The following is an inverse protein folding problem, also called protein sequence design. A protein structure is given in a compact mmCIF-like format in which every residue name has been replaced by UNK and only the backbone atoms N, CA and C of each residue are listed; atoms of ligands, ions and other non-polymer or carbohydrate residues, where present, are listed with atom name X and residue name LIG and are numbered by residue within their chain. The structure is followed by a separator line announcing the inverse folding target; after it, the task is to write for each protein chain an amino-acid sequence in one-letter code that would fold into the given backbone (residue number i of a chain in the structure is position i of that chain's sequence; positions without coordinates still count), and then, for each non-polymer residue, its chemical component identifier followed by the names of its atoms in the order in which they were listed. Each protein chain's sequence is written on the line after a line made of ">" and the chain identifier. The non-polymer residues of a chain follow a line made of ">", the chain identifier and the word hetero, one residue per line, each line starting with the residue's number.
data_IF_490692574428
#
_entry.id   IF_490692574428
#
_cell.length_a   1.000
_cell.length_b   1.000
_cell.length_c   1.000
_cell.angle_alpha   90.00
_cell.angle_beta   90.00
_cell.angle_gamma   90.00
#
_symmetry.space_group_name_H-M   'P 1'
#
loop_
_entity.id
_entity.type
_entity.pdbx_description
1 polymer ?
#
# COMPACT_ATOMS: atom_id res chain seq x y z
N UNK A 1 -10.86 16.77 -14.04
CA UNK A 1 -9.53 16.60 -13.24
C UNK A 1 -9.61 15.15 -12.43
N UNK A 2 -10.96 14.50 -12.02
CA UNK A 2 -10.29 13.34 -11.08
C UNK A 2 -10.55 12.36 -11.55
N UNK A 3 -10.62 12.21 -13.04
CA UNK A 3 -9.68 10.84 -14.02
C UNK A 3 -8.11 10.75 -13.78
N UNK A 4 -7.26 11.71 -13.95
CA UNK A 4 -5.92 11.67 -13.39
C UNK A 4 -5.26 11.60 -11.71
N UNK A 5 -6.18 11.87 -10.90
CA UNK A 5 -5.88 10.95 -9.31
C UNK A 5 -6.55 9.90 -9.72
N UNK A 6 -7.05 9.55 -10.34
CA UNK A 6 -7.84 7.99 -10.01
C UNK A 6 -6.64 7.36 -10.93
N UNK A 7 -6.52 8.02 -11.97
CA UNK A 7 -5.61 7.27 -12.59
C UNK A 7 -3.82 6.94 -11.90
N UNK A 8 -3.62 8.04 -11.33
CA UNK A 8 -2.39 7.89 -10.41
C UNK A 8 -2.37 6.68 -9.36
N UNK A 9 -3.54 6.97 -8.34
CA UNK A 9 -3.76 5.67 -7.66
C UNK A 9 -3.43 4.70 -7.71
N UNK A 10 -4.72 3.98 -9.40
CA UNK A 10 -4.66 3.29 -9.57
C UNK A 10 -3.28 2.50 -10.28
N UNK A 11 -2.44 3.13 -10.88
CA UNK A 11 -0.74 3.07 -11.32
C UNK A 11 -0.52 2.66 -9.87
N UNK A 12 -0.08 3.47 -8.95
CA UNK A 12 0.67 2.96 -7.68
C UNK A 12 -0.17 1.72 -7.16
N UNK A 13 -1.22 1.61 -6.83
CA UNK A 13 -2.21 0.30 -6.70
C UNK A 13 -1.51 -0.50 -7.35
N UNK A 14 -1.34 -0.70 -8.55
CA UNK A 14 -0.54 -1.70 -9.39
C UNK A 14 0.80 -2.07 -9.37
N UNK A 15 1.64 -0.84 -9.13
CA UNK A 15 3.26 -1.13 -8.95
C UNK A 15 3.16 -1.62 -7.33
N UNK A 16 2.32 -1.43 -6.52
CA UNK A 16 2.59 -2.02 -5.12
C UNK A 16 1.92 -3.38 -4.85
N UNK A 17 1.09 -3.77 -5.89
CA UNK A 17 1.18 -5.51 -6.12
C UNK A 17 1.77 -5.96 -6.81
N UNK A 18 2.99 -6.04 -7.51
CA UNK A 18 3.87 -6.70 -7.60
C UNK A 18 5.09 -5.75 -7.82
N UNK A 19 6.43 -6.58 -7.99
CA UNK A 19 7.80 -6.04 -7.84
C UNK A 19 7.97 -5.34 -9.27
N UNK A 20 7.69 -6.24 -10.48
CA UNK A 20 8.19 -5.76 -11.66
C UNK A 20 7.14 -5.62 -12.51
N UNK A 21 6.64 -4.48 -13.57
CA UNK A 21 5.60 -4.50 -14.21
C UNK A 21 6.02 -4.08 -15.60
N UNK A 22 6.11 -4.60 -16.65
CA UNK A 22 5.99 -4.52 -18.18
C UNK A 22 5.45 -2.74 -18.45
N UNK A 23 6.03 -2.15 -19.40
CA UNK A 23 5.39 -0.59 -19.39
C UNK A 23 4.27 -1.15 -19.95
N UNK A 24 4.09 -1.89 -21.44
CA UNK A 24 3.02 -2.16 -22.47
C UNK A 24 1.69 -2.70 -21.49
N UNK A 25 1.96 -3.57 -20.42
CA UNK A 25 1.18 -4.40 -19.68
C UNK A 25 0.17 -3.19 -18.59
N UNK A 26 1.17 -2.32 -18.56
CA UNK A 26 0.61 -0.98 -17.54
C UNK A 26 -0.05 -0.04 -18.50
N UNK A 27 0.12 0.16 -19.54
CA UNK A 27 -0.64 0.76 -20.43
C UNK A 27 -1.89 0.27 -20.81
N UNK A 28 -1.86 -1.30 -20.98
CA UNK A 28 -3.35 -1.92 -21.03
C UNK A 28 -3.91 -2.18 -20.44
N UNK A 29 -3.09 -2.00 -18.91
CA UNK A 29 -4.40 -2.40 -18.34
C UNK A 29 -5.49 -0.97 -17.70
N UNK A 30 -4.12 0.55 -17.44
CA UNK A 30 -4.67 1.43 -17.14
C UNK A 30 -5.19 1.76 -18.49
N UNK A 31 -5.64 1.57 -19.51
CA UNK A 31 -6.59 1.95 -20.75
C UNK A 31 -6.08 3.25 -21.55
N UNK A 32 -4.34 3.58 -21.15
CA UNK A 32 -3.71 4.72 -21.36
C UNK A 32 -2.05 4.50 -22.61
N UNK A 33 -1.99 5.67 -23.11
CA UNK A 33 -0.49 5.02 -24.12
C UNK A 33 0.16 4.74 -22.82
N UNK A 34 1.85 3.80 -23.69
CA UNK A 34 2.68 3.99 -23.36
C UNK A 34 3.52 5.57 -22.53
N UNK A 35 3.35 6.63 -22.68
CA UNK A 35 3.72 8.02 -22.61
C UNK A 35 3.26 8.53 -21.50
N UNK A 36 1.89 8.17 -21.38
CA UNK A 36 0.83 8.71 -20.22
C UNK A 36 1.77 7.94 -19.12
N UNK A 37 1.87 6.35 -19.11
CA UNK A 37 1.92 5.19 -18.36
C UNK A 37 3.49 6.39 -17.77
N UNK A 38 4.40 6.43 -18.25
CA UNK A 38 5.83 7.01 -18.31
C UNK A 38 5.24 8.55 -17.51
N UNK A 39 4.59 9.31 -17.67
CA UNK A 39 4.19 11.03 -17.59
C UNK A 39 3.71 10.77 -16.16
N UNK A 40 2.90 9.71 -16.01
CA UNK A 40 2.07 9.82 -14.49
C UNK A 40 3.22 8.24 -13.24
N UNK A 41 4.16 7.90 -13.74
CA UNK A 41 5.48 7.49 -13.15
C UNK A 41 6.08 8.42 -12.37
N UNK A 42 6.28 9.18 -13.53
CA UNK A 42 7.34 10.66 -12.95
C UNK A 42 6.75 11.28 -11.86
N UNK A 43 4.96 11.90 -12.13
CA UNK A 43 4.24 12.19 -11.16
C UNK A 43 4.79 11.78 -9.82
N UNK A 44 4.15 10.14 -10.33
CA UNK A 44 4.56 9.81 -8.58
C UNK A 44 6.16 10.02 -7.98
N UNK A 45 7.19 10.08 -8.92
CA UNK A 45 8.34 9.96 -8.38
C UNK A 45 8.78 11.39 -7.59
N UNK A 46 7.91 12.79 -8.22
CA UNK A 46 8.25 13.96 -7.68
C UNK A 46 7.17 14.06 -6.68
N UNK A 47 6.67 13.07 -6.39
CA UNK A 47 5.30 12.66 -4.77
C UNK A 47 5.80 12.04 -3.66
N UNK A 48 7.57 11.48 -3.90
CA UNK A 48 7.92 10.95 -3.35
C UNK A 48 8.27 9.28 -3.33
N UNK A 49 7.40 8.86 -4.31
CA UNK A 49 7.68 7.10 -4.76
C UNK A 49 9.00 7.09 -5.35
N UNK A 50 10.00 5.71 -4.85
CA UNK A 50 11.00 5.07 -5.41
C UNK A 50 10.40 4.62 -6.68
N UNK A 51 10.19 5.12 -7.52
CA UNK A 51 10.41 4.27 -8.88
C UNK A 51 11.02 3.84 -9.82
N UNK A 52 12.25 2.88 -9.73
CA UNK A 52 12.79 2.17 -10.94
C UNK A 52 12.45 2.22 -11.71
N UNK A 53 13.26 2.58 -13.00
CA UNK A 53 13.12 1.78 -14.59
C UNK A 53 14.06 0.67 -15.03
N UNK A 54 13.67 -0.41 -15.73
CA UNK A 54 14.82 -1.61 -15.95
C UNK A 54 14.42 -1.35 -17.39
N UNK A 55 15.71 -1.40 -18.41
CA UNK A 55 15.50 -1.87 -19.54
C UNK A 55 15.36 -3.29 -20.17
N UNK A 56 14.90 -3.64 -21.56
CA UNK A 56 14.72 -4.73 -22.21
C UNK A 56 13.50 -4.93 -23.13
N UNK A 57 12.91 -5.29 -23.74
CA UNK A 57 12.31 -5.91 -24.97
C UNK A 57 10.75 -5.48 -24.08
N UNK A 58 10.63 -5.40 -22.87
CA UNK A 58 9.55 -5.55 -22.13
C UNK A 58 9.91 -4.63 -21.00
N UNK A 59 10.78 -3.57 -20.94
CA UNK A 59 11.05 -2.87 -20.31
C UNK A 59 9.74 -2.11 -19.59
N UNK A 60 10.11 -1.42 -18.30
CA UNK A 60 9.14 -1.75 -17.33
C UNK A 60 9.59 -0.40 -15.97
N UNK A 61 8.72 -0.63 -15.39
CA UNK A 61 8.90 0.04 -13.69
C UNK A 61 8.56 -1.37 -12.52
N UNK A 62 9.02 -0.98 -11.70
CA UNK A 62 9.23 -1.14 -10.67
C UNK A 62 8.85 -0.48 -9.26
N UNK A 63 7.90 -0.26 -8.07
CA UNK A 63 8.39 0.25 -6.56
C UNK A 63 9.28 -0.47 -6.01
N UNK A 64 10.48 0.60 -6.07
CA UNK A 64 11.84 0.01 -4.98
C UNK A 64 11.05 0.05 -3.76
N UNK A 65 12.16 -0.69 -2.76
CA UNK A 65 11.67 -0.39 -0.87
C UNK A 65 12.72 1.01 -0.70
N UNK A 66 12.26 2.19 -0.88
CA UNK A 66 12.92 3.31 -0.27
C UNK A 66 13.59 3.31 1.49
N UNK A 67 14.06 4.28 1.79
CA UNK A 67 14.93 4.62 2.82
C UNK A 67 13.20 4.61 3.92
N UNK A 68 11.92 4.83 3.57
CA UNK A 68 10.80 5.10 4.04
C UNK A 68 9.96 4.39 3.82
N UNK A 69 8.95 3.66 4.39
CA UNK A 69 7.53 3.30 4.24
C UNK A 69 6.84 4.77 3.28
N UNK A 70 6.63 4.36 1.77
CA UNK A 70 5.66 5.31 1.23
C UNK A 70 4.41 5.13 1.19
N UNK A 71 3.56 6.24 1.10
CA UNK A 71 2.23 6.26 1.61
C UNK A 71 1.63 4.66 0.64
N UNK A 72 0.80 3.91 1.63
CA UNK A 72 0.26 2.38 1.04
C UNK A 72 -1.03 2.55 0.84
N UNK A 73 -1.24 2.07 -0.40
CA UNK A 73 -2.60 2.17 -0.30
C UNK A 73 -2.80 0.53 -0.38
N UNK A 74 -3.77 0.16 0.76
CA UNK A 74 -4.49 -0.74 1.42
C UNK A 74 -6.24 -1.07 0.76
N UNK A 75 -6.11 -2.58 0.52
CA UNK A 75 -7.96 -2.76 0.08
C UNK A 75 -8.64 -3.17 1.53
N UNK A 76 -9.59 -3.45 1.22
CA UNK A 76 -10.66 -3.44 2.90
C UNK A 76 -9.57 -4.88 3.69
N UNK A 77 -9.45 -5.81 2.94
CA UNK A 77 -9.32 -7.36 3.44
C UNK A 77 -7.85 -7.04 3.67
N UNK A 78 -6.88 -6.47 3.38
CA UNK A 78 -5.60 -5.94 3.93
C UNK A 78 -5.40 -4.74 5.29
N UNK A 79 -6.57 -3.34 4.90
CA UNK A 79 -6.50 -3.08 5.85
C UNK A 79 -7.18 -3.73 7.27
N UNK A 80 -8.13 -4.55 7.08
CA UNK A 80 -8.74 -5.21 8.28
C UNK A 80 -7.13 -6.45 8.71
N UNK A 81 -6.81 -7.30 7.96
CA UNK A 81 -5.60 -7.67 8.51
C UNK A 81 -4.53 -7.35 9.45
N UNK A 82 -3.88 -5.94 8.75
CA UNK A 82 -2.98 -5.44 9.15
C UNK A 82 -3.43 -4.99 10.53
N UNK A 83 -4.65 -4.43 10.74
CA UNK A 83 -5.70 -4.19 12.18
C UNK A 83 -5.12 -4.95 13.29
N UNK A 84 -5.29 -6.21 12.62
CA UNK A 84 -5.53 -7.35 13.69
C UNK A 84 -4.27 -7.66 13.85
N UNK A 85 -3.31 -7.68 12.85
CA UNK A 85 -1.79 -8.04 13.60
C UNK A 85 -1.35 -7.13 13.69
N UNK A 86 -1.73 -5.81 14.21
CA UNK A 86 -1.13 -4.69 15.32
C UNK A 86 -1.54 -5.13 16.34
N UNK A 87 -3.02 -5.02 16.57
CA UNK A 87 -3.58 -6.01 18.04
C UNK A 87 -3.26 -6.83 19.01
N UNK A 88 -2.72 -7.95 17.80
CA UNK A 88 -1.47 -9.04 18.67
C UNK A 88 -0.45 -8.63 19.02
N UNK A 89 0.17 -7.80 17.99
CA UNK A 89 1.30 -7.30 18.33
C UNK A 89 1.73 -6.52 19.77
N UNK A 90 0.91 -5.45 19.92
CA UNK A 90 0.52 -4.68 21.57
C UNK A 90 0.75 -5.98 22.61
N UNK A 91 0.25 -7.02 22.24
CA UNK A 91 0.36 -8.13 22.97
C UNK A 91 1.47 -9.30 23.02
N UNK A 92 2.14 -9.20 22.21
CA UNK A 92 3.40 -10.31 21.72
C UNK A 92 4.36 -10.96 22.48
N UNK A 93 4.76 -9.53 23.44
CA UNK A 93 5.87 -9.61 24.17
C UNK A 93 7.48 -9.43 22.97
N UNK A 94 7.50 -9.02 22.45
CA UNK A 94 8.33 -9.07 21.31
C UNK A 94 8.98 -7.54 21.11
N UNK A 95 9.04 -6.47 22.13
CA UNK A 95 9.97 -5.67 22.43
C UNK A 95 8.86 -4.56 20.95
N UNK A 96 8.16 -4.31 20.55
CA UNK A 96 7.01 -3.42 19.47
C UNK A 96 5.96 -3.17 19.76
N UNK A 97 5.61 -3.36 20.80
CA UNK A 97 4.17 -3.10 21.77
C UNK A 97 3.59 -1.81 21.29
N UNK A 98 4.55 -0.65 21.93
CA UNK A 98 4.34 0.70 21.84
C UNK A 98 4.45 1.37 20.35
N UNK A 99 5.39 0.53 19.33
CA UNK A 99 5.22 0.96 17.89
C UNK A 99 3.73 0.65 17.54
N UNK A 100 3.66 -0.61 17.57
CA UNK A 100 1.95 -1.32 16.98
C UNK A 100 0.88 -0.86 17.53
N UNK A 101 1.03 -0.39 18.92
CA UNK A 101 -0.04 0.43 19.39
C UNK A 101 0.23 1.84 18.49
N UNK A 102 0.70 2.60 18.54
CA UNK A 102 0.42 3.94 17.59
C UNK A 102 0.13 3.92 16.04
N UNK A 103 1.16 2.69 15.25
CA UNK A 103 0.43 2.38 14.11
C UNK A 103 -0.63 2.20 13.97
N UNK A 104 -1.47 1.29 15.20
CA UNK A 104 -3.08 0.66 14.64
C UNK A 104 -3.99 2.18 15.22
N UNK A 105 -3.12 3.13 16.14
CA UNK A 105 -4.00 4.53 16.39
C UNK A 105 -3.73 5.31 14.55
N UNK A 106 -3.12 5.54 14.00
CA UNK A 106 -2.87 6.26 12.68
C UNK A 106 -3.46 5.41 11.99
N UNK A 107 -3.84 4.15 11.36
CA UNK A 107 -4.72 3.50 10.78
C UNK A 107 -6.27 3.60 10.88
N UNK A 108 -6.67 3.45 12.48
CA UNK A 108 -7.60 3.91 12.23
C UNK A 108 -8.19 5.03 12.11
N UNK A 109 -7.64 6.25 12.49
CA UNK A 109 -7.72 7.47 12.35
C UNK A 109 -8.00 7.58 10.51
N UNK A 110 -8.08 7.08 9.58
CA UNK A 110 -7.71 6.47 8.16
C UNK A 110 -8.93 6.03 7.67
N UNK A 111 -9.23 4.93 8.42
CA UNK A 111 -10.64 3.99 8.51
C UNK A 111 -11.67 4.62 7.98
N UNK A 112 -12.32 4.19 7.09
CA UNK A 112 -13.87 4.07 7.09
C UNK A 112 -14.87 3.40 7.81
N UNK A 113 -15.96 3.81 8.30
CA UNK A 113 -16.29 3.84 9.40
C UNK A 113 -17.01 2.67 9.58
N UNK A 114 -17.17 1.69 8.11
CA UNK A 114 -17.33 0.40 8.07
C UNK A 114 -16.27 -0.86 8.57
N UNK A 115 -14.92 -0.42 8.35
CA UNK A 115 -13.93 -1.17 8.81
C UNK A 115 -13.47 -1.02 10.06
N UNK A 116 -13.79 0.05 10.60
CA UNK A 116 -13.50 0.24 11.93
C UNK A 116 -14.80 -0.51 12.91
N UNK A 117 -15.97 -0.92 12.08
CA UNK A 117 -16.73 -1.23 13.28
C UNK A 117 -16.40 -2.67 13.23
N UNK A 118 -16.08 -2.96 11.99
CA UNK A 118 -15.28 -4.56 11.47
C UNK A 118 -14.38 -5.06 12.78
N UNK A 119 -12.95 -4.19 12.59
CA UNK A 119 -11.88 -4.43 13.65
C UNK A 119 -12.16 -4.49 15.08
N UNK A 120 -13.47 -3.56 15.62
CA UNK A 120 -13.66 -3.45 16.73
C UNK A 120 -14.69 -4.71 17.29
N UNK A 121 -15.39 -5.38 16.58
CA UNK A 121 -15.96 -6.99 16.60
C UNK A 121 -14.89 -8.09 16.70
N UNK A 122 -13.51 -7.59 16.17
CA UNK A 122 -12.65 -8.70 16.28
C UNK A 122 -11.63 -8.66 17.28
N UNK A 123 -12.08 -7.83 18.37
CA UNK A 123 -11.28 -7.98 19.51
C UNK A 123 -10.52 -8.89 20.10
N UNK A 124 -8.54 -8.91 19.62
CA UNK A 124 -7.88 -10.24 20.16
C UNK A 124 -7.55 -10.08 21.07
N UNK A 125 -7.61 -11.03 22.25
CA UNK A 125 -7.66 -11.21 23.44
C UNK A 125 -6.69 -11.99 23.56
N UNK A 126 -5.44 -11.84 23.52
CA UNK A 126 -4.30 -12.40 24.19
C UNK A 126 -4.06 -13.79 25.01
N UNK A 127 -4.49 -14.86 24.69
CA UNK A 127 -4.53 -16.13 25.81
C UNK A 127 -2.73 -15.99 25.71
N UNK A 128 -2.43 -15.79 26.60
CA UNK A 128 -0.94 -16.29 27.62
C UNK A 128 -1.22 -17.80 27.76
N UNK A 129 -0.11 -18.61 27.07
CA UNK A 129 -0.26 -20.08 26.78
C UNK A 129 0.25 -20.23 28.64
N UNK A 130 -0.45 -21.58 28.90
CA UNK A 130 0.36 -21.54 30.05
C UNK A 130 1.47 -22.59 30.61
#
# INVERSE_FOLDING_TARGET
>A
MWETSSRLLSLLSLLQARRDWPGPLLAERLEVSPRTVRRDVDRLRELGYPIAAFKGPDGGYRLDAGTELPPLLFDDEQAVALAVALQIAVTSGAGIEEAAARALTTVRQVMPARLRSRIDTLRVTAVTRP
#
